data_IF_511380142737
#
_entry.id   IF_511380142737
#
_cell.length_a   1.000
_cell.length_b   1.000
_cell.length_c   1.000
_cell.angle_alpha   90.00
_cell.angle_beta   90.00
_cell.angle_gamma   90.00
#
_symmetry.space_group_name_H-M   'P 1'
#
loop_
_entity.id
_entity.type
_entity.pdbx_description
1 polymer ?
#
# COMPACT_ATOMS: atom_id res chain seq x y z
N UNK A 1 15.94 -10.74 28.82
CA UNK A 1 14.53 -10.91 27.96
C UNK A 1 14.89 -9.18 27.45
N UNK A 2 15.13 -9.34 26.09
CA UNK A 2 14.96 -8.19 24.92
C UNK A 2 13.52 -7.62 24.94
N UNK A 3 13.13 -6.73 25.42
CA UNK A 3 11.73 -6.33 25.49
C UNK A 3 11.55 -6.23 23.73
N UNK A 4 10.37 -6.30 23.13
CA UNK A 4 9.67 -6.19 22.15
C UNK A 4 9.83 -4.58 21.70
N UNK A 5 9.87 -3.81 22.09
CA UNK A 5 10.00 -2.52 22.00
C UNK A 5 11.51 -2.13 21.44
N UNK A 6 12.55 -3.09 22.19
CA UNK A 6 13.53 -2.74 21.20
C UNK A 6 14.27 -3.72 20.08
N UNK A 7 13.49 -4.77 20.03
CA UNK A 7 13.87 -5.44 18.55
C UNK A 7 12.86 -4.97 17.76
N UNK A 8 11.61 -4.01 18.06
CA UNK A 8 10.83 -3.53 16.52
C UNK A 8 11.70 -2.22 16.23
N UNK A 9 12.96 -1.54 16.84
CA UNK A 9 13.26 0.01 16.37
C UNK A 9 14.83 -0.21 16.33
N UNK A 10 15.98 -1.10 16.79
CA UNK A 10 16.97 -1.10 16.98
C UNK A 10 18.17 -2.14 15.94
N UNK A 11 18.08 -1.54 14.87
CA UNK A 11 18.87 -2.28 13.95
C UNK A 11 19.90 -1.02 13.71
N UNK A 12 21.19 -1.02 14.68
CA UNK A 12 22.29 -0.31 14.86
C UNK A 12 22.89 -0.91 13.57
N UNK A 13 23.33 -0.31 12.62
CA UNK A 13 24.48 -0.19 11.42
C UNK A 13 25.62 0.91 11.49
N UNK A 14 26.18 0.94 12.58
CA UNK A 14 27.40 1.32 12.97
C UNK A 14 27.06 3.01 12.94
N UNK A 15 26.31 3.36 13.46
CA UNK A 15 26.61 4.69 14.05
C UNK A 15 25.32 5.72 13.42
N UNK A 16 24.61 5.01 12.23
CA UNK A 16 23.01 5.54 11.58
C UNK A 16 22.07 4.42 11.73
N UNK A 17 21.74 4.62 13.60
CA UNK A 17 20.42 3.62 12.98
C UNK A 17 19.18 4.25 11.63
N UNK A 18 19.50 2.66 11.40
CA UNK A 18 18.15 2.76 10.25
C UNK A 18 16.70 2.67 10.99
N UNK A 19 16.21 3.91 11.18
CA UNK A 19 14.73 3.62 11.85
C UNK A 19 14.16 4.22 10.77
N UNK A 20 12.58 3.67 10.95
CA UNK A 20 11.97 4.29 10.24
C UNK A 20 11.64 5.59 10.95
N UNK A 21 11.55 6.82 10.53
CA UNK A 21 10.92 8.21 10.97
C UNK A 21 9.32 8.40 10.38
N UNK A 22 8.45 8.60 11.52
CA UNK A 22 6.77 8.65 11.27
C UNK A 22 7.19 9.95 10.33
N UNK A 23 6.14 10.06 9.11
CA UNK A 23 6.31 11.45 8.71
C UNK A 23 5.05 12.03 8.59
N UNK A 24 3.78 11.28 8.64
CA UNK A 24 2.62 11.26 8.48
C UNK A 24 1.59 10.55 9.27
N UNK A 25 0.37 10.57 9.56
CA UNK A 25 -0.55 9.39 9.98
C UNK A 25 -1.80 10.08 9.59
N UNK A 26 -2.98 9.40 8.94
CA UNK A 26 -3.96 9.86 8.89
C UNK A 26 -4.84 8.80 9.44
N UNK A 27 -6.14 9.24 9.83
CA UNK A 27 -6.81 8.48 10.26
C UNK A 27 -8.51 8.84 10.24
N UNK A 28 -8.95 7.87 9.18
CA UNK A 28 -10.47 8.03 8.70
C UNK A 28 -11.46 8.11 10.10
N UNK A 29 -12.61 8.72 9.78
CA UNK A 29 -13.26 9.71 10.57
C UNK A 29 -14.85 8.76 10.12
N UNK A 30 -14.54 7.39 9.09
CA UNK A 30 -15.69 6.84 8.10
C UNK A 30 -16.66 7.53 7.10
N UNK A 31 -16.11 8.89 6.54
CA UNK A 31 -16.54 9.77 5.57
C UNK A 31 -15.55 9.96 4.94
N UNK A 32 -14.12 9.29 4.84
CA UNK A 32 -13.29 9.47 3.68
C UNK A 32 -13.27 8.70 2.71
N UNK A 33 -13.26 9.23 1.80
CA UNK A 33 -13.02 8.21 0.28
C UNK A 33 -11.93 8.06 -0.30
N UNK A 34 -10.76 8.90 0.00
CA UNK A 34 -9.60 8.57 0.02
C UNK A 34 -8.77 9.48 1.06
N UNK A 35 -7.47 9.23 1.52
CA UNK A 35 -6.05 9.52 2.07
C UNK A 35 -4.87 10.18 1.48
N UNK A 36 -4.92 11.18 1.25
CA UNK A 36 -3.77 11.94 0.18
C UNK A 36 -2.71 12.54 0.87
N UNK A 37 -1.35 11.96 0.75
CA UNK A 37 -0.32 12.69 1.42
C UNK A 37 0.20 13.12 0.24
N UNK A 38 0.45 14.43 0.79
CA UNK A 38 0.84 15.42 -0.22
C UNK A 38 2.17 15.76 0.19
N UNK A 39 3.11 16.31 1.23
CA UNK A 39 4.33 16.84 1.41
C UNK A 39 4.62 15.49 2.37
N UNK A 40 6.37 15.80 2.18
CA UNK A 40 7.79 15.23 2.81
C UNK A 40 7.61 14.02 2.30
N UNK A 41 7.25 13.93 1.10
CA UNK A 41 7.50 12.79 -0.32
C UNK A 41 8.69 13.47 -1.19
N UNK A 42 9.89 13.76 -0.72
CA UNK A 42 10.85 14.55 -1.02
C UNK A 42 12.21 13.56 -1.54
N UNK A 43 13.52 14.30 -1.90
CA UNK A 43 14.64 13.75 -1.65
C UNK A 43 15.22 13.34 -0.70
N UNK A 44 14.88 13.50 0.79
CA UNK A 44 15.54 12.99 2.06
C UNK A 44 15.47 11.47 2.37
N UNK A 45 14.86 11.10 2.45
CA UNK A 45 14.97 9.34 2.26
C UNK A 45 14.80 8.03 0.92
N UNK A 46 15.39 7.55 0.55
CA UNK A 46 15.49 6.36 -0.91
C UNK A 46 14.24 5.84 -0.86
N UNK A 47 13.25 5.79 0.47
CA UNK A 47 12.23 4.51 0.57
C UNK A 47 11.19 5.13 1.42
N UNK A 48 9.92 5.12 0.86
CA UNK A 48 8.84 5.16 1.74
C UNK A 48 7.73 4.59 1.77
N UNK A 49 7.36 4.19 3.14
CA UNK A 49 6.81 3.27 3.68
C UNK A 49 5.54 3.90 3.92
N UNK A 50 4.55 3.26 3.46
CA UNK A 50 2.73 3.18 3.45
C UNK A 50 2.17 2.16 3.85
N UNK A 51 1.87 2.35 5.57
CA UNK A 51 1.35 1.00 6.68
C UNK A 51 -0.44 1.14 6.46
N UNK A 52 -1.15 0.24 6.08
CA UNK A 52 -2.46 0.46 6.34
C UNK A 52 -2.94 -0.29 7.33
N UNK A 53 -3.63 -0.27 8.38
CA UNK A 53 -4.42 -0.97 8.90
C UNK A 53 -6.01 -0.58 9.12
N UNK A 54 -6.35 -2.18 9.38
CA UNK A 54 -7.74 -2.03 9.24
C UNK A 54 -8.77 -0.89 8.38
N UNK A 55 -8.31 -1.26 6.90
CA UNK A 55 -9.03 0.06 5.93
C UNK A 55 -9.91 -1.18 5.79
N UNK A 56 -11.62 -0.50 5.70
CA UNK A 56 -12.79 -0.99 6.80
C UNK A 56 -13.51 -0.02 5.05
N UNK A 57 -14.06 -0.55 3.82
CA UNK A 57 -15.18 0.28 3.27
C UNK A 57 -16.26 0.33 3.49
N UNK A 58 -16.78 1.47 3.57
CA UNK A 58 -18.76 1.75 3.75
C UNK A 58 -19.55 0.60 2.88
N UNK A 59 -19.03 0.47 1.54
CA UNK A 59 -20.01 -0.44 0.68
C UNK A 59 -19.10 -1.87 0.66
N UNK A 60 -19.93 -2.80 0.20
CA UNK A 60 -19.41 -4.27 -0.01
C UNK A 60 -18.57 -4.35 -1.13
N UNK A 61 -17.87 -5.40 -1.47
CA UNK A 61 -17.04 -5.29 -2.79
C UNK A 61 -15.97 -4.31 -3.51
N UNK A 62 -15.28 -3.91 -2.71
CA UNK A 62 -15.04 -2.47 -3.19
C UNK A 62 -13.73 -2.57 -3.16
N UNK A 63 -12.53 -1.78 -4.02
CA UNK A 63 -10.83 -2.20 -5.16
C UNK A 63 -10.44 -1.28 -3.72
N UNK A 64 -9.49 -1.82 -2.91
CA UNK A 64 -8.41 -0.87 -2.41
C UNK A 64 -7.20 -0.60 -3.18
N UNK A 65 -6.90 0.82 -3.92
CA UNK A 65 -6.34 1.26 -4.84
C UNK A 65 -5.15 2.40 -4.54
N UNK A 66 -4.41 2.45 -5.43
CA UNK A 66 -3.27 4.11 -4.78
C UNK A 66 -2.84 4.31 -6.48
N UNK A 67 -2.56 5.70 -6.43
CA UNK A 67 -2.27 6.44 -7.33
C UNK A 67 -0.79 7.02 -6.78
N UNK A 68 -0.22 8.11 -7.45
CA UNK A 68 0.82 9.04 -7.34
C UNK A 68 0.60 9.74 -7.98
N UNK A 69 0.94 11.71 -7.56
CA UNK A 69 1.41 12.36 -8.55
C UNK A 69 2.95 12.98 -8.79
N UNK A 70 3.18 13.16 -10.07
CA UNK A 70 4.50 13.87 -9.80
C UNK A 70 4.36 15.15 -9.38
N UNK A 71 5.51 15.80 -8.82
CA UNK A 71 5.93 17.35 -8.84
C UNK A 71 5.39 18.14 -10.04
N UNK A 72 5.05 18.89 -9.77
CA UNK A 72 3.91 19.91 -10.63
C UNK A 72 3.22 19.21 -11.80
N UNK A 73 2.33 17.89 -11.46
CA UNK A 73 1.81 17.13 -12.30
C UNK A 73 0.43 17.86 -11.57
N UNK A 74 -0.71 17.03 -12.42
CA UNK A 74 -1.94 17.53 -11.66
C UNK A 74 -2.79 16.28 -11.95
N UNK A 75 -3.65 15.33 -10.96
CA UNK A 75 -4.74 14.16 -11.86
C UNK A 75 -4.63 13.22 -11.34
N UNK A 76 -3.47 12.69 -10.54
CA UNK A 76 -3.36 11.48 -10.19
C UNK A 76 -3.29 10.20 -10.67
N UNK A 77 -2.64 10.20 -11.99
CA UNK A 77 -2.87 9.95 -13.70
C UNK A 77 -1.26 8.86 -13.88
N UNK A 78 -0.67 9.33 -12.76
CA UNK A 78 0.91 8.61 -13.45
C UNK A 78 0.77 6.84 -14.31
N UNK A 79 1.42 7.22 -15.19
CA UNK A 79 1.70 5.92 -15.75
C UNK A 79 2.24 4.38 -15.20
N UNK A 80 1.46 3.38 -14.72
CA UNK A 80 2.12 2.50 -14.23
C UNK A 80 2.04 0.75 -15.22
N UNK A 81 3.10 0.45 -14.76
CA UNK A 81 3.65 -0.62 -15.41
C UNK A 81 3.47 -2.12 -14.40
N UNK A 82 2.88 -2.68 -14.04
CA UNK A 82 2.63 -3.40 -12.89
C UNK A 82 2.69 -4.75 -13.00
N UNK A 83 2.56 -6.08 -12.15
CA UNK A 83 2.39 -7.41 -12.32
C UNK A 83 1.86 -7.24 -10.79
N UNK A 84 0.26 -8.22 -10.86
CA UNK A 84 -0.51 -8.60 -9.66
C UNK A 84 -0.75 -10.09 -9.34
N UNK A 85 -0.87 -10.67 -8.29
CA UNK A 85 -1.01 -11.86 -7.88
C UNK A 85 -1.48 -12.10 -6.57
N UNK A 86 -2.53 -13.43 -6.13
CA UNK A 86 -2.88 -13.15 -5.42
C UNK A 86 -3.08 -14.78 -4.57
N UNK A 87 -3.10 -15.11 -3.57
CA UNK A 87 -3.40 -16.58 -2.95
C UNK A 87 -4.79 -16.16 -1.76
N UNK A 88 -5.41 -17.20 -2.04
CA UNK A 88 -6.48 -17.30 -1.49
C UNK A 88 -6.97 -18.45 -0.40
N UNK A 89 -7.47 -19.07 0.79
CA UNK A 89 -7.51 -19.85 1.18
C UNK A 89 -9.51 -19.87 1.65
N UNK A 90 -10.20 -20.26 1.25
CA UNK A 90 -11.79 -20.15 1.91
C UNK A 90 -12.25 -20.55 2.58
N UNK A 91 -13.44 -20.47 3.45
CA UNK A 91 -13.88 -21.27 4.72
C UNK A 91 -13.93 -23.03 4.00
N UNK A 92 -14.81 -22.88 2.83
CA UNK A 92 -14.89 -24.09 2.05
C UNK A 92 -13.96 -25.13 1.49
N UNK A 93 -12.68 -24.57 2.23
CA UNK A 93 -11.24 -25.04 2.00
C UNK A 93 -10.94 -25.07 0.70
N UNK A 94 -11.28 -24.74 0.07
CA UNK A 94 -11.20 -24.17 -1.62
C UNK A 94 -9.78 -23.14 -1.57
N UNK A 95 -9.01 -23.03 -2.07
CA UNK A 95 -7.39 -22.35 -2.05
C UNK A 95 -6.54 -22.37 -3.21
N UNK A 96 -6.27 -21.00 -3.91
CA UNK A 96 -5.18 -21.38 -5.03
C UNK A 96 -4.34 -20.12 -4.81
N UNK A 97 -3.62 -19.99 -6.21
CA UNK A 97 -2.39 -18.76 -6.29
C UNK A 97 -2.85 -18.45 -7.87
N UNK A 98 -3.23 -16.94 -8.00
CA UNK A 98 -3.26 -16.98 -9.26
C UNK A 98 -2.52 -15.69 -9.89
N UNK A 99 -2.60 -15.38 -11.21
CA UNK A 99 -2.19 -14.36 -11.90
C UNK A 99 -3.56 -13.15 -12.16
N UNK A 100 -3.25 -11.92 -11.24
CA UNK A 100 -4.81 -10.86 -11.17
C UNK A 100 -4.42 -10.47 -12.78
N UNK A 101 -5.00 -10.79 -13.66
CA UNK A 101 -5.26 -10.15 -14.90
C UNK A 101 -5.68 -8.21 -14.74
N UNK A 102 -6.97 -8.14 -13.64
CA UNK A 102 -7.73 -7.28 -13.43
C UNK A 102 -6.86 -6.07 -12.56
N UNK A 103 -5.84 -6.60 -11.77
CA UNK A 103 -4.84 -5.82 -10.94
C UNK A 103 -3.50 -5.44 -10.97
N UNK A 104 -3.42 -5.92 -12.30
CA UNK A 104 -2.06 -5.11 -13.03
C UNK A 104 -2.20 -4.16 -14.40
N UNK A 105 -0.95 -3.45 -14.52
CA UNK A 105 -1.43 -2.73 -15.16
C UNK A 105 -0.28 -2.29 -16.62
N UNK A 106 -0.87 -2.21 -17.51
CA UNK A 106 0.04 -2.42 -19.07
C UNK A 106 0.80 -0.68 -19.41
N UNK A 107 1.17 -0.22 -18.77
CA UNK A 107 1.71 1.42 -19.12
C UNK A 107 -0.05 2.41 -18.67
N UNK A 108 -0.78 1.32 -17.56
CA UNK A 108 -1.99 2.35 -17.48
C UNK A 108 -2.08 3.47 -16.57
N UNK A 109 -2.97 4.48 -16.47
CA UNK A 109 -2.86 5.47 -15.92
C UNK A 109 -3.96 5.42 -14.61
N UNK A 110 -4.92 4.35 -14.93
CA UNK A 110 -5.65 4.37 -13.44
C UNK A 110 -5.09 3.84 -12.19
N UNK A 111 -5.96 3.95 -11.05
CA UNK A 111 -5.17 3.38 -9.89
C UNK A 111 -5.22 2.24 -9.86
N UNK A 112 -3.84 1.52 -9.66
CA UNK A 112 -3.08 0.10 -9.05
C UNK A 112 -3.90 -0.24 -8.02
N UNK A 113 -4.58 -1.56 -8.50
CA UNK A 113 -5.36 -2.35 -7.19
C UNK A 113 -3.93 -2.47 -6.01
N UNK A 114 -4.62 -2.70 -5.18
CA UNK A 114 -3.82 -3.01 -3.80
C UNK A 114 -4.55 -4.46 -3.06
N UNK A 115 -5.62 -4.33 -3.12
CA UNK A 115 -6.35 -5.41 -2.68
C UNK A 115 -8.08 -5.31 -2.97
N UNK A 116 -8.19 -6.41 -3.96
CA UNK A 116 -9.76 -6.27 -4.41
C UNK A 116 -10.74 -7.31 -3.54
N UNK A 117 -12.20 -6.98 -4.06
CA UNK A 117 -13.47 -7.74 -3.53
C UNK A 117 -13.26 -7.03 -2.14
N UNK A 118 -13.03 -6.27 -1.48
CA UNK A 118 -12.86 -5.68 0.09
C UNK A 118 -14.50 -5.74 0.24
N UNK A 119 -14.87 -6.18 1.57
CA UNK A 119 -16.11 -6.43 2.20
C UNK A 119 -16.45 -5.24 3.04
N UNK A 120 -17.76 -5.27 3.84
CA UNK A 120 -17.68 -4.39 4.84
C UNK A 120 -18.63 -5.15 5.81
N UNK A 121 -18.90 -5.97 5.89
CA UNK A 121 -18.88 -6.83 7.50
C UNK A 121 -18.13 -6.65 8.15
N UNK A 122 -18.12 -6.77 9.76
CA UNK A 122 -17.52 -6.37 10.69
C UNK A 122 -16.33 -6.84 10.46
N UNK A 123 -15.99 -8.28 10.29
CA UNK A 123 -14.94 -9.10 9.62
C UNK A 123 -13.67 -8.95 8.73
N UNK A 124 -14.40 -7.82 7.60
CA UNK A 124 -13.81 -7.48 6.55
C UNK A 124 -13.15 -6.79 7.05
N UNK A 125 -11.43 -6.42 6.63
CA UNK A 125 -11.21 -5.07 6.14
C UNK A 125 -9.73 -5.54 5.58
N UNK A 126 -8.69 -4.71 5.33
CA UNK A 126 -7.73 -4.68 4.15
C UNK A 126 -6.38 -4.23 5.70
N UNK A 127 -5.28 -4.79 5.51
CA UNK A 127 -4.10 -4.53 5.81
C UNK A 127 -3.17 -4.82 5.13
N UNK A 128 -1.82 -4.04 5.29
CA UNK A 128 -0.46 -4.14 4.50
C UNK A 128 -0.24 -2.75 4.62
N UNK A 129 0.97 -2.87 3.71
CA UNK A 129 1.71 -1.78 3.24
C UNK A 129 2.19 -1.50 1.88
N UNK A 130 2.46 -0.71 1.21
CA UNK A 130 3.03 0.15 0.18
C UNK A 130 4.36 0.41 0.46
N UNK A 131 5.28 -0.07 -0.45
CA UNK A 131 6.66 1.27 -0.59
C UNK A 131 6.69 1.54 -2.04
N UNK A 132 7.42 3.11 -1.81
CA UNK A 132 7.84 3.29 -2.84
C UNK A 132 9.36 3.66 -2.89
N UNK A 133 9.88 3.70 -3.75
CA UNK A 133 11.48 3.39 -3.83
C UNK A 133 12.02 4.40 -4.75
N UNK A 134 12.66 5.74 -4.14
CA UNK A 134 13.16 6.92 -4.66
C UNK A 134 12.20 7.90 -5.38
N UNK A 135 11.21 8.06 -5.00
CA UNK A 135 10.39 8.95 -5.81
C UNK A 135 10.95 10.27 -6.54
N UNK A 136 11.89 10.82 -5.56
CA UNK A 136 12.47 12.08 -5.81
C UNK A 136 13.56 11.30 -7.06
N UNK A 137 14.03 10.43 -7.53
CA UNK A 137 14.93 10.31 -8.94
C UNK A 137 14.14 10.61 -10.23
N UNK A 138 15.05 11.59 -10.90
CA UNK A 138 14.41 12.29 -12.11
C UNK A 138 15.45 11.31 -13.65
N UNK A 139 16.18 10.53 -12.93
CA UNK A 139 16.76 9.60 -14.29
C UNK A 139 16.57 8.23 -14.69
N UNK A 140 15.86 7.75 -13.44
CA UNK A 140 15.42 6.46 -13.41
C UNK A 140 14.05 6.06 -13.28
N UNK A 141 13.07 5.34 -13.42
CA UNK A 141 11.45 4.92 -13.23
C UNK A 141 11.66 4.79 -11.84
N UNK A 142 10.60 5.26 -12.16
CA UNK A 142 10.14 4.25 -9.83
C UNK A 142 9.54 3.29 -9.62
N UNK A 143 10.19 2.41 -8.99
CA UNK A 143 9.34 1.30 -8.48
C UNK A 143 8.54 1.14 -7.03
N UNK A 144 7.46 0.50 -7.03
CA UNK A 144 7.15 0.10 -5.81
C UNK A 144 6.32 -1.47 -5.75
N UNK A 145 6.32 -1.85 -4.16
CA UNK A 145 6.05 -3.23 -4.01
C UNK A 145 4.68 -2.88 -3.42
N UNK A 146 3.83 -3.50 -3.56
CA UNK A 146 2.33 -3.95 -1.92
C UNK A 146 2.44 -5.09 -1.78
N UNK A 147 1.85 -4.94 -0.31
CA UNK A 147 1.53 -6.29 -0.16
C UNK A 147 0.08 -6.44 0.85
N UNK A 148 -0.99 -6.92 0.58
CA UNK A 148 -1.70 -6.70 1.36
C UNK A 148 -2.48 -7.93 2.08
N UNK A 149 -3.36 -8.56 3.34
CA UNK A 149 -4.35 -9.20 3.36
C UNK A 149 -5.45 -8.63 4.05
N UNK A 150 -6.45 -8.79 3.50
CA UNK A 150 -7.82 -8.92 2.89
C UNK A 150 -8.67 -10.12 3.28
N UNK A 151 -9.68 -10.04 3.96
CA UNK A 151 -10.96 -10.67 3.98
C UNK A 151 -11.98 -10.23 3.18
N UNK A 152 -12.54 -11.01 2.14
CA UNK A 152 -12.80 -10.57 0.83
C UNK A 152 -14.21 -10.76 1.17
N UNK A 153 -15.31 -10.39 0.21
CA UNK A 153 -16.29 -10.90 -0.05
C UNK A 153 -17.10 -11.99 -0.16
N UNK A 154 -17.44 -12.92 0.20
CA UNK A 154 -18.12 -14.00 -0.15
C UNK A 154 -19.41 -14.08 -0.34
#
# INVERSE_FOLDING_TARGET
MANYHDIKYNVDYGGNAGSLFLLSTFTSDGSDATASFTSDIDSTYKEYLFIFTNIHPESNDITFQFQVNASGGSGYNETITSTSFYSYHREDDVYGLAYSTGGDQAQGTSFQNIADSVGNANDEAVSGWLRIFHPSDTTFVKHFMSCAIANMHS
#
